data_IF_630239980811
#
_entry.id   IF_630239980811
#
_cell.length_a   1.000
_cell.length_b   1.000
_cell.length_c   1.000
_cell.angle_alpha   90.00
_cell.angle_beta   90.00
_cell.angle_gamma   90.00
#
_symmetry.space_group_name_H-M   'P 1'
#
loop_
_entity.id
_entity.type
_entity.pdbx_description
1 polymer ?
#
# COMPACT_ATOMS: atom_id res chain seq x y z
N UNK A 1 -35.39 67.54 39.01
CA UNK A 1 -34.54 66.37 38.63
C UNK A 1 -34.95 65.67 37.40
N UNK A 2 -34.17 65.50 36.55
CA UNK A 2 -34.37 64.40 35.77
C UNK A 2 -33.12 63.66 35.74
N UNK A 3 -33.87 62.02 35.81
CA UNK A 3 -33.40 60.82 35.47
C UNK A 3 -32.87 60.77 33.84
N UNK A 4 -32.27 60.36 33.55
CA UNK A 4 -31.67 60.13 32.77
C UNK A 4 -31.21 58.45 32.29
N UNK A 5 -32.17 57.93 31.53
CA UNK A 5 -32.86 56.21 31.59
C UNK A 5 -31.17 55.87 30.57
N UNK A 6 -30.15 54.86 30.82
CA UNK A 6 -29.36 55.06 29.74
C UNK A 6 -29.78 53.23 29.57
N UNK A 7 -30.34 53.21 28.40
CA UNK A 7 -30.26 51.90 28.18
C UNK A 7 -29.08 50.87 27.43
N UNK A 8 -28.44 50.29 27.85
CA UNK A 8 -27.65 49.50 27.28
C UNK A 8 -27.70 48.44 26.27
N UNK A 9 -27.16 48.67 25.04
CA UNK A 9 -27.82 47.60 23.70
C UNK A 9 -26.46 46.73 23.94
N UNK A 10 -26.72 45.70 24.37
CA UNK A 10 -25.80 44.90 24.13
C UNK A 10 -25.62 43.74 22.82
N UNK A 11 -24.93 44.29 21.90
CA UNK A 11 -24.81 43.41 20.68
C UNK A 11 -23.95 42.13 20.82
N UNK A 12 -25.00 40.83 20.51
CA UNK A 12 -23.99 39.59 20.42
C UNK A 12 -23.53 39.70 19.32
N UNK A 13 -22.43 39.61 18.86
CA UNK A 13 -21.41 38.71 17.70
C UNK A 13 -21.65 37.39 18.26
N UNK A 14 -22.61 36.91 17.08
CA UNK A 14 -22.44 35.18 16.72
C UNK A 14 -21.51 34.75 15.91
N UNK A 15 -20.55 34.64 16.13
CA UNK A 15 -19.12 34.19 15.39
C UNK A 15 -19.85 32.74 14.97
N UNK A 16 -20.16 32.50 14.05
CA UNK A 16 -20.66 31.40 13.16
C UNK A 16 -19.13 30.55 12.56
N UNK A 17 -18.20 29.65 13.20
CA UNK A 17 -17.10 28.79 13.34
C UNK A 17 -17.67 28.05 12.18
N UNK A 18 -17.46 28.46 10.73
CA UNK A 18 -17.74 26.97 9.96
C UNK A 18 -16.24 26.63 9.97
N UNK A 19 -16.42 25.12 10.81
CA UNK A 19 -15.36 24.19 10.53
C UNK A 19 -15.78 23.49 9.24
N UNK A 20 -14.76 24.06 8.22
CA UNK A 20 -14.72 22.99 6.91
C UNK A 20 -14.28 21.80 7.25
N UNK A 21 -15.13 20.63 7.46
CA UNK A 21 -14.64 19.09 7.34
C UNK A 21 -13.73 19.11 6.28
N UNK A 22 -12.80 19.08 6.35
CA UNK A 22 -11.29 18.74 5.00
C UNK A 22 -12.09 16.88 5.22
N UNK A 23 -12.21 16.74 4.10
CA UNK A 23 -13.18 15.42 3.52
C UNK A 23 -11.60 14.64 3.45
N UNK A 24 -11.72 13.48 4.49
CA UNK A 24 -10.39 12.86 4.46
C UNK A 24 -10.45 12.23 2.93
N UNK A 25 -9.16 11.83 1.95
CA UNK A 25 -9.31 11.37 0.78
C UNK A 25 -9.35 10.23 1.15
N UNK A 26 -9.82 9.75 0.41
CA UNK A 26 -10.46 7.80 0.70
C UNK A 26 -10.65 7.34 -0.86
N UNK A 27 -9.81 5.81 -1.06
CA UNK A 27 -9.92 5.35 -2.22
C UNK A 27 -10.54 3.97 -1.34
N UNK A 28 -11.64 3.44 -2.37
CA UNK A 28 -11.48 2.02 -1.73
C UNK A 28 -12.19 1.30 -3.16
N UNK A 29 -11.86 -0.17 -3.24
CA UNK A 29 -12.29 -1.11 -4.16
C UNK A 29 -12.67 -2.44 -3.60
N UNK A 30 -13.61 -3.54 -4.03
CA UNK A 30 -13.46 -4.95 -4.04
C UNK A 30 -12.65 -4.97 -5.35
N UNK A 31 -12.28 -6.38 -5.33
CA UNK A 31 -11.95 -7.03 -6.74
C UNK A 31 -12.75 -8.32 -7.08
N UNK A 32 -13.73 -7.79 -6.97
CA UNK A 32 -15.28 -9.27 -7.32
C UNK A 32 -15.04 -8.72 -8.86
N UNK A 33 -15.63 -10.01 -9.56
CA UNK A 33 -16.08 -9.80 -10.92
C UNK A 33 -17.13 -8.87 -11.44
N UNK A 34 -16.26 -7.53 -11.99
CA UNK A 34 -17.08 -6.41 -12.59
C UNK A 34 -17.06 -4.83 -11.33
N UNK A 35 -16.21 -4.95 -10.33
CA UNK A 35 -16.18 -4.29 -9.39
C UNK A 35 -14.60 -3.71 -9.54
N UNK A 36 -13.64 -4.45 -9.71
CA UNK A 36 -12.38 -3.52 -10.57
C UNK A 36 -12.42 -2.98 -11.38
N UNK A 37 -11.54 -2.09 -11.55
CA UNK A 37 -11.36 -1.06 -12.95
C UNK A 37 -9.92 -0.63 -13.45
N UNK A 38 -9.15 -1.43 -13.75
CA UNK A 38 -7.89 -1.51 -14.24
C UNK A 38 -7.47 -0.62 -14.65
N UNK A 39 -8.28 0.70 -15.75
CA UNK A 39 -7.93 1.49 -15.77
C UNK A 39 -7.37 2.91 -14.79
N UNK A 40 -7.80 2.90 -13.71
CA UNK A 40 -7.23 3.37 -12.55
C UNK A 40 -5.96 2.67 -11.84
N UNK A 41 -5.16 1.81 -12.26
CA UNK A 41 -4.14 1.17 -11.83
C UNK A 41 -3.29 1.22 -13.10
N UNK A 42 -1.90 1.10 -12.29
CA UNK A 42 -0.38 1.13 -13.64
C UNK A 42 0.07 -0.32 -13.28
N UNK A 43 0.34 -0.95 -14.17
CA UNK A 43 1.52 -2.02 -14.03
C UNK A 43 2.68 -1.47 -13.82
N UNK A 44 3.33 -2.05 -13.00
CA UNK A 44 4.89 -1.55 -12.49
C UNK A 44 5.83 -2.62 -12.60
N UNK A 45 6.65 -3.09 -13.42
CA UNK A 45 8.20 -3.74 -13.29
C UNK A 45 8.53 -3.19 -12.32
N UNK A 46 9.45 -4.34 -11.69
CA UNK A 46 10.50 -4.32 -10.87
C UNK A 46 11.75 -4.19 -11.96
N UNK A 47 12.86 -3.76 -11.39
CA UNK A 47 14.21 -3.44 -12.73
C UNK A 47 15.00 -4.63 -11.88
N UNK A 48 14.17 -5.43 -10.69
CA UNK A 48 14.76 -6.90 -10.69
C UNK A 48 14.88 -7.83 -11.71
N UNK A 49 13.86 -8.08 -12.72
CA UNK A 49 13.16 -9.03 -13.34
C UNK A 49 13.15 -8.04 -14.79
N UNK A 50 13.36 -8.48 -15.91
CA UNK A 50 13.26 -8.51 -17.11
C UNK A 50 12.16 -8.51 -17.72
N UNK A 51 10.61 -8.85 -17.10
CA UNK A 51 9.74 -8.68 -17.64
C UNK A 51 8.29 -7.82 -16.85
N UNK A 52 7.47 -7.53 -17.57
CA UNK A 52 6.22 -6.87 -16.51
C UNK A 52 5.37 -7.88 -15.73
N UNK A 53 4.73 -8.42 -14.97
CA UNK A 53 4.03 -9.21 -14.74
C UNK A 53 2.85 -8.49 -14.91
N UNK A 54 1.63 -9.46 -14.67
CA UNK A 54 0.28 -9.11 -14.97
C UNK A 54 -0.30 -9.46 -13.55
N UNK A 55 -1.54 -8.82 -13.22
CA UNK A 55 -2.45 -8.81 -12.49
C UNK A 55 -3.96 -9.64 -12.97
N UNK A 56 -4.43 -10.86 -12.46
CA UNK A 56 -5.56 -11.33 -13.25
C UNK A 56 -6.60 -11.76 -12.40
N UNK A 57 -8.12 -10.21 -12.95
CA UNK A 57 -9.18 -10.86 -12.38
C UNK A 57 -9.77 -12.30 -12.06
N UNK A 58 -9.90 -12.86 -11.01
CA UNK A 58 -10.71 -13.90 -10.73
C UNK A 58 -12.32 -13.51 -10.18
N UNK A 59 -13.47 -14.58 -9.82
CA UNK A 59 -14.50 -14.41 -9.32
C UNK A 59 -14.38 -13.25 -8.50
N UNK A 60 -13.75 -13.38 -6.92
CA UNK A 60 -14.22 -12.63 -5.82
C UNK A 60 -12.62 -11.72 -5.72
N UNK A 61 -11.31 -12.07 -6.35
CA UNK A 61 -10.11 -11.33 -5.90
C UNK A 61 -9.50 -11.27 -7.25
N UNK A 62 -8.27 -10.39 -7.38
CA UNK A 62 -7.01 -10.56 -8.27
C UNK A 62 -6.02 -11.33 -7.86
N UNK A 63 -5.41 -12.27 -8.60
CA UNK A 63 -4.37 -12.60 -8.75
C UNK A 63 -3.01 -12.42 -9.08
N UNK A 64 -1.70 -12.42 -9.15
CA UNK A 64 -0.79 -12.50 -9.88
C UNK A 64 -0.56 -14.07 -10.41
N UNK A 65 -0.45 -13.01 -12.01
CA UNK A 65 -0.33 -14.48 -12.92
C UNK A 65 0.70 -14.98 -12.86
N UNK A 66 0.46 -16.88 -12.56
CA UNK A 66 1.24 -18.14 -12.51
C UNK A 66 1.68 -18.45 -13.91
N UNK A 67 2.74 -19.13 -13.92
CA UNK A 67 3.10 -19.80 -15.16
C UNK A 67 1.75 -21.43 -14.57
N UNK A 68 1.24 -22.17 -15.54
CA UNK A 68 0.39 -23.34 -15.27
C UNK A 68 1.29 -24.35 -14.93
N UNK A 69 1.82 -24.47 -13.59
CA UNK A 69 2.64 -25.57 -13.05
C UNK A 69 2.42 -26.21 -11.82
N UNK A 70 2.97 -26.88 -11.15
CA UNK A 70 2.72 -27.92 -10.17
C UNK A 70 2.99 -26.41 -8.93
N UNK A 71 2.90 -26.59 -7.70
CA UNK A 71 2.99 -25.33 -6.88
C UNK A 71 4.32 -25.62 -6.64
N UNK A 72 4.66 -26.49 -6.28
CA UNK A 72 6.07 -27.60 -5.38
C UNK A 72 7.39 -26.63 -7.08
N UNK A 73 7.11 -26.88 -8.18
CA UNK A 73 7.70 -26.06 -9.10
C UNK A 73 7.52 -24.66 -9.46
N UNK A 74 6.77 -23.99 -9.07
CA UNK A 74 6.69 -22.89 -8.72
C UNK A 74 7.40 -21.72 -7.72
N UNK A 75 7.17 -22.61 -6.67
CA UNK A 75 8.55 -22.51 -5.26
C UNK A 75 9.66 -22.48 -5.67
N UNK A 76 10.01 -23.15 -6.54
CA UNK A 76 11.25 -23.97 -6.97
C UNK A 76 12.03 -22.66 -7.81
N UNK A 77 11.13 -21.70 -8.71
CA UNK A 77 11.46 -20.19 -9.74
C UNK A 77 11.57 -19.17 -8.65
N UNK A 78 11.84 -19.40 -7.71
CA UNK A 78 11.98 -17.74 -6.82
C UNK A 78 11.41 -16.86 -7.23
N UNK A 79 10.75 -16.78 -7.85
CA UNK A 79 9.65 -15.52 -8.35
C UNK A 79 9.64 -15.01 -9.49
N UNK A 80 10.61 -15.57 -10.08
CA UNK A 80 11.18 -14.83 -11.40
C UNK A 80 10.62 -14.83 -12.53
N UNK A 81 9.55 -15.29 -12.40
CA UNK A 81 8.21 -15.51 -13.60
C UNK A 81 6.57 -15.02 -12.93
N UNK A 82 6.97 -14.81 -11.44
CA UNK A 82 5.39 -14.28 -11.09
C UNK A 82 4.98 -13.47 -10.30
N UNK A 83 6.62 -12.39 -10.31
CA UNK A 83 6.46 -11.13 -9.89
C UNK A 83 5.25 -10.48 -10.81
N UNK A 84 4.12 -9.31 -10.00
CA UNK A 84 3.21 -8.62 -10.81
C UNK A 84 3.24 -7.59 -9.83
N UNK A 85 3.14 -6.63 -10.00
CA UNK A 85 2.83 -5.02 -9.24
C UNK A 85 1.85 -4.60 -10.08
N UNK A 86 0.85 -3.93 -9.34
CA UNK A 86 -0.54 -2.61 -9.94
C UNK A 86 -0.13 -1.36 -8.70
N UNK A 87 -0.06 -0.30 -9.40
CA UNK A 87 -0.33 0.88 -8.45
C UNK A 87 -1.18 1.60 -8.57
N UNK A 88 -2.01 2.39 -7.61
CA UNK A 88 -2.98 3.20 -7.99
C UNK A 88 -2.14 4.53 -9.22
N UNK A 89 -2.95 5.13 -9.98
CA UNK A 89 -2.25 5.89 -10.77
C UNK A 89 -2.48 7.18 -9.83
N UNK A 90 -3.35 7.55 -8.47
CA UNK A 90 -3.36 8.63 -7.89
C UNK A 90 -1.98 8.32 -6.80
N UNK A 91 -1.72 9.71 -6.47
CA UNK A 91 -0.70 9.83 -5.31
C UNK A 91 -1.07 9.94 -4.22
N UNK A 92 -0.81 9.89 -3.05
CA UNK A 92 -1.59 10.35 -1.77
C UNK A 92 -0.54 10.96 -0.91
N UNK A 93 -0.78 11.61 -0.29
CA UNK A 93 0.14 13.15 0.27
C UNK A 93 -0.23 12.80 2.52
N UNK A 94 0.78 12.89 2.84
CA UNK A 94 0.61 12.81 4.53
C UNK A 94 0.24 11.44 4.92
N UNK A 95 -0.30 11.63 6.28
CA UNK A 95 -0.91 10.26 7.14
C UNK A 95 -1.91 9.83 6.08
N UNK A 96 -1.58 8.36 6.47
CA UNK A 96 -2.29 6.95 6.33
C UNK A 96 -2.82 6.35 6.88
N UNK A 97 -3.88 5.09 6.35
CA UNK A 97 -4.21 3.63 6.39
C UNK A 97 -4.47 2.84 4.98
N UNK A 98 -3.34 2.30 4.61
CA UNK A 98 -3.56 1.19 3.82
C UNK A 98 -3.52 0.06 3.64
N UNK A 99 -5.03 -0.76 3.45
CA UNK A 99 -5.17 -1.85 3.59
C UNK A 99 -5.49 -2.93 2.59
N UNK A 100 -5.43 -4.33 2.80
CA UNK A 100 -6.25 -5.34 1.51
C UNK A 100 -6.28 -6.46 2.35
N UNK A 101 -7.35 -6.96 1.90
CA UNK A 101 -7.45 -8.57 2.31
C UNK A 101 -7.06 -9.42 1.58
N UNK A 102 -6.11 -10.26 1.85
CA UNK A 102 -5.44 -11.31 1.08
C UNK A 102 -4.87 -12.40 1.50
N UNK A 103 -4.41 -13.32 0.65
CA UNK A 103 -4.02 -14.78 0.92
C UNK A 103 -2.75 -15.06 -0.17
N UNK A 104 -2.53 -16.36 0.10
CA UNK A 104 -1.19 -16.73 -0.37
C UNK A 104 -1.52 -18.16 -0.04
N UNK A 105 -0.52 -18.73 -1.35
CA UNK A 105 -1.09 -20.43 -1.23
C UNK A 105 0.00 -21.47 -0.60
N UNK A 106 1.50 -20.42 -1.01
CA UNK A 106 3.03 -21.07 0.05
C UNK A 106 3.20 -19.66 0.78
N UNK A 107 4.67 -20.05 0.57
CA UNK A 107 5.47 -19.24 1.55
C UNK A 107 5.32 -17.69 1.55
N UNK A 108 5.56 -17.41 0.45
CA UNK A 108 5.52 -15.78 0.46
C UNK A 108 3.80 -15.20 -0.95
N UNK A 109 4.18 -13.74 -0.91
CA UNK A 109 3.31 -13.72 0.08
C UNK A 109 2.86 -12.06 -1.03
N UNK A 110 1.74 -11.90 -0.92
CA UNK A 110 1.45 -10.95 -0.94
C UNK A 110 1.96 -9.94 -0.63
N UNK A 111 1.62 -8.32 -1.04
CA UNK A 111 2.54 -7.09 -0.64
C UNK A 111 1.82 -6.01 -0.84
N UNK A 112 2.59 -4.86 0.19
CA UNK A 112 1.44 -3.43 -0.22
C UNK A 112 2.58 -3.21 -0.39
N UNK A 113 2.83 -2.02 -1.59
CA UNK A 113 3.68 -1.67 -1.88
C UNK A 113 3.62 0.06 -1.85
N UNK A 114 4.60 0.80 -1.32
CA UNK A 114 4.61 2.12 -1.18
C UNK A 114 6.03 2.47 -2.08
N UNK A 115 5.57 3.95 -3.16
CA UNK A 115 6.93 4.34 -3.82
C UNK A 115 6.41 5.95 -3.93
N UNK A 116 7.79 7.20 -3.87
CA UNK A 116 7.62 7.88 -3.66
C UNK A 116 7.56 8.39 -4.93
N UNK A 117 7.99 7.74 -5.92
CA UNK A 117 7.84 8.05 -7.61
C UNK A 117 8.11 6.89 -8.06
N UNK A 118 7.59 6.68 -9.37
CA UNK A 118 7.55 5.68 -10.88
C UNK A 118 8.39 6.23 -11.37
N UNK A 119 9.28 5.57 -11.81
CA UNK A 119 10.38 5.51 -12.99
C UNK A 119 9.84 5.27 -14.31
N UNK A 120 10.72 4.95 -15.26
CA UNK A 120 11.00 4.46 -16.76
C UNK A 120 12.20 3.07 -16.92
N UNK A 121 11.69 1.95 -17.53
CA UNK A 121 12.71 0.96 -18.05
C UNK A 121 13.10 1.64 -19.10
N UNK A 122 14.36 1.30 -19.42
CA UNK A 122 15.04 1.27 -21.24
C UNK A 122 13.90 1.03 -22.30
N UNK A 123 13.16 0.68 -22.17
CA UNK A 123 11.89 0.32 -23.05
C UNK A 123 10.73 1.31 -22.64
N UNK A 124 10.63 2.24 -21.60
CA UNK A 124 9.99 3.06 -21.55
C UNK A 124 8.70 2.50 -20.44
N UNK A 125 8.44 1.37 -20.25
CA UNK A 125 7.68 0.58 -18.67
C UNK A 125 7.97 1.21 -17.77
N UNK A 126 6.53 1.43 -17.34
CA UNK A 126 6.67 1.99 -15.69
C UNK A 126 7.51 1.24 -14.78
N UNK A 127 8.52 1.72 -13.88
CA UNK A 127 9.51 1.00 -13.49
C UNK A 127 9.53 1.41 -12.08
N UNK A 128 9.56 0.17 -10.60
CA UNK A 128 9.86 1.21 -9.46
C UNK A 128 11.40 1.92 -9.69
N UNK A 129 11.24 2.79 -8.99
CA UNK A 129 12.13 3.71 -8.19
C UNK A 129 12.53 2.82 -6.60
N UNK A 130 13.00 3.77 -5.94
CA UNK A 130 13.29 3.77 -4.48
C UNK A 130 11.77 3.65 -3.67
N UNK A 131 11.14 2.69 -3.19
CA UNK A 131 10.19 1.73 -2.77
C UNK A 131 10.14 1.23 -1.70
N UNK A 132 9.11 1.37 -0.57
CA UNK A 132 8.81 0.26 0.31
C UNK A 132 7.37 -1.29 0.12
N UNK A 133 8.40 -2.24 0.36
CA UNK A 133 7.54 -3.48 0.35
C UNK A 133 6.80 -4.15 1.87
N UNK A 134 5.55 -4.16 1.99
CA UNK A 134 5.36 -4.76 3.78
C UNK A 134 4.80 -6.13 2.98
N UNK A 135 5.39 -7.04 3.41
CA UNK A 135 5.44 -8.50 3.15
C UNK A 135 4.56 -9.29 4.20
N UNK A 136 3.21 -9.88 3.69
CA UNK A 136 2.51 -10.95 4.43
C UNK A 136 3.43 -12.32 4.06
N UNK A 137 3.93 -13.11 5.10
CA UNK A 137 3.91 -14.73 4.45
C UNK A 137 3.78 -15.44 5.70
N UNK A 138 4.45 -16.97 5.43
CA UNK A 138 3.85 -17.84 6.61
C UNK A 138 4.42 -17.65 7.96
N UNK A 139 6.02 -17.46 8.19
CA UNK A 139 6.56 -17.14 9.23
C UNK A 139 6.63 -15.53 9.66
N UNK A 140 5.86 -14.06 9.13
CA UNK A 140 5.35 -13.08 9.54
C UNK A 140 5.10 -11.90 8.61
N UNK A 141 5.84 -10.62 8.89
CA UNK A 141 5.35 -9.91 8.72
C UNK A 141 6.86 -9.08 7.95
N UNK A 142 7.50 -8.79 7.04
CA UNK A 142 8.40 -8.27 6.64
C UNK A 142 8.20 -6.70 6.24
N UNK A 143 9.27 -6.04 6.45
CA UNK A 143 9.31 -4.35 6.06
C UNK A 143 10.75 -5.05 4.59
N UNK A 144 10.45 -4.41 3.31
CA UNK A 144 11.80 -3.93 3.12
C UNK A 144 11.80 -3.03 1.92
N UNK A 145 13.09 -2.53 2.54
CA UNK A 145 13.21 -1.50 1.62
C UNK A 145 14.11 -1.08 -0.05
N UNK A 146 13.67 -1.42 -0.59
CA UNK A 146 14.19 -0.83 -1.79
C UNK A 146 14.52 0.21 -2.45
N UNK A 147 16.32 0.32 -2.87
CA UNK A 147 16.72 1.42 -3.46
C UNK A 147 17.16 1.92 -5.02
N UNK A 148 17.19 2.52 -5.11
CA UNK A 148 17.61 2.96 -6.65
C UNK A 148 18.85 4.21 -6.61
N UNK A 149 19.94 3.71 -6.83
CA UNK A 149 21.04 4.94 -6.62
C UNK A 149 21.91 4.70 -7.93
N UNK A 150 21.74 5.21 -8.66
CA UNK A 150 22.61 5.38 -9.91
C UNK A 150 22.83 4.51 -11.09
N UNK A 151 21.15 4.16 -11.24
CA UNK A 151 20.26 3.45 -11.75
C UNK A 151 20.59 2.32 -11.72
N UNK A 152 20.98 1.62 -10.24
CA UNK A 152 21.51 0.09 -10.05
C UNK A 152 20.19 -0.12 -8.91
N UNK A 153 19.30 -0.76 -8.89
CA UNK A 153 18.35 -1.44 -7.18
C UNK A 153 19.73 -2.01 -6.51
N UNK A 154 19.08 -1.54 -5.65
CA UNK A 154 19.23 -2.49 -4.60
C UNK A 154 17.81 -2.84 -3.39
N UNK A 155 18.11 -4.10 -2.29
CA UNK A 155 17.08 -4.17 -1.54
C UNK A 155 18.19 -4.83 -0.27
N UNK A 156 17.03 -4.50 0.87
CA UNK A 156 17.41 -4.84 2.21
C UNK A 156 15.97 -4.88 2.82
N UNK A 157 16.32 -5.82 3.72
CA UNK A 157 15.34 -6.34 4.97
C UNK A 157 15.13 -5.26 5.78
N UNK A 158 13.97 -4.41 5.82
CA UNK A 158 14.53 -3.08 6.99
C UNK A 158 13.67 -3.77 8.36
N UNK A 159 12.63 -4.25 8.79
CA UNK A 159 11.78 -4.87 9.34
C UNK A 159 11.35 -6.64 9.72
N UNK A 160 11.17 -6.86 10.59
CA UNK A 160 10.68 -7.98 10.83
C UNK A 160 9.82 -8.51 12.35
N UNK A 161 8.81 -8.89 11.67
CA UNK A 161 8.11 -9.72 12.83
C UNK A 161 7.95 -11.03 12.73
N UNK A 162 8.40 -11.90 13.52
CA UNK A 162 7.97 -13.28 13.02
C UNK A 162 6.91 -13.37 13.82
N UNK A 163 5.63 -14.16 12.99
CA UNK A 163 4.44 -14.71 13.32
C UNK A 163 4.33 -15.71 12.82
N UNK A 164 3.65 -16.77 12.64
CA UNK A 164 2.95 -18.12 11.87
C UNK A 164 1.57 -17.22 11.27
N UNK A 165 1.78 -17.53 9.96
CA UNK A 165 0.20 -17.31 9.09
C UNK A 165 -0.10 -18.33 8.45
N UNK A 166 -0.90 -18.82 8.07
CA UNK A 166 -1.80 -19.92 7.65
C UNK A 166 -1.51 -19.88 5.99
N UNK A 167 -1.20 -20.37 5.21
CA UNK A 167 -1.58 -20.48 3.61
C UNK A 167 -3.09 -21.00 3.32
N UNK A 168 -3.73 -19.80 2.38
CA UNK A 168 -5.25 -20.21 1.64
C UNK A 168 -6.37 -19.36 2.95
N UNK A 169 -5.36 -18.96 4.02
CA UNK A 169 -6.19 -18.32 4.73
C UNK A 169 -6.50 -16.88 4.62
N UNK A 170 -7.36 -15.54 4.46
CA UNK A 170 -7.67 -14.36 4.40
C UNK A 170 -7.44 -14.23 5.29
N UNK A 171 -6.19 -12.79 5.53
CA UNK A 171 -5.71 -11.98 6.09
C UNK A 171 -5.93 -10.48 5.63
N UNK A 172 -6.36 -9.45 6.47
CA UNK A 172 -6.34 -8.23 6.40
C UNK A 172 -5.09 -7.56 6.57
N UNK A 173 -4.05 -7.32 6.29
CA UNK A 173 -2.73 -6.27 6.45
C UNK A 173 -2.93 -4.82 5.76
N UNK A 174 -2.64 -4.35 7.35
CA UNK A 174 -2.86 -2.96 7.47
C UNK A 174 -1.24 -2.17 7.25
N UNK A 175 -1.57 -1.24 6.31
CA UNK A 175 0.41 -0.35 6.74
C UNK A 175 -0.34 0.83 7.46
N UNK A 176 -0.49 1.60 8.21
CA UNK A 176 -0.44 2.88 9.00
C UNK A 176 0.78 3.70 8.54
N UNK A 177 0.65 5.01 7.61
CA UNK A 177 1.69 5.75 7.77
C UNK A 177 1.92 6.85 8.50
N UNK A 178 2.42 7.34 9.64
CA UNK A 178 2.72 8.40 10.04
C UNK A 178 3.76 9.56 9.69
N UNK A 179 3.52 10.20 9.03
CA UNK A 179 4.50 11.32 8.25
C UNK A 179 4.50 12.64 8.69
N UNK A 180 5.30 13.00 9.88
CA UNK A 180 5.43 13.81 10.94
C UNK A 180 6.69 14.85 10.77
N UNK A 181 6.73 15.92 10.87
CA UNK A 181 8.23 16.57 11.27
C UNK A 181 9.32 15.95 12.39
N UNK A 182 8.31 15.62 13.19
CA UNK A 182 9.27 14.85 14.10
C UNK A 182 9.87 13.67 13.82
N UNK A 183 9.37 12.39 12.50
CA UNK A 183 10.08 11.55 12.33
C UNK A 183 8.96 11.02 11.53
N UNK A 184 9.00 9.81 10.63
CA UNK A 184 7.69 9.67 9.62
C UNK A 184 8.36 7.69 10.27
N UNK A 185 7.33 7.31 9.79
CA UNK A 185 6.84 5.23 10.81
C UNK A 185 5.98 5.00 9.86
N UNK A 186 6.35 4.03 9.38
CA UNK A 186 5.47 2.57 9.32
C UNK A 186 5.28 2.09 9.76
N UNK A 187 3.87 1.89 10.08
CA UNK A 187 3.38 0.32 11.02
C UNK A 187 2.56 -0.91 10.56
N UNK A 188 3.05 -2.03 10.57
CA UNK A 188 2.51 -2.70 9.88
C UNK A 188 1.64 -3.60 10.66
N UNK A 189 0.40 -4.13 10.41
CA UNK A 189 -0.53 -4.45 10.73
C UNK A 189 -1.38 -5.83 10.61
N UNK A 190 -1.68 -7.05 11.54
CA UNK A 190 -2.36 -8.29 10.50
C UNK A 190 -2.86 -9.32 11.65
N UNK A 191 -3.70 -9.65 11.74
CA UNK A 191 -4.17 -10.76 12.66
C UNK A 191 -3.87 -10.44 14.02
N UNK A 192 -3.83 -8.89 14.92
CA UNK A 192 -3.92 -8.68 16.08
C UNK A 192 -2.43 -8.21 16.62
N UNK A 193 -1.35 -8.60 15.33
CA UNK A 193 -0.04 -8.66 15.27
C UNK A 193 0.34 -7.16 14.75
N UNK A 194 1.16 -6.12 15.37
CA UNK A 194 2.44 -5.38 15.01
C UNK A 194 3.16 -4.62 15.23
N UNK A 195 3.94 -4.10 14.10
CA UNK A 195 5.34 -3.83 14.77
C UNK A 195 5.27 -2.50 14.30
N UNK A 196 6.47 -1.61 13.90
CA UNK A 196 6.49 -0.01 13.49
C UNK A 196 8.13 -0.14 13.39
N UNK A 197 8.40 0.77 11.96
CA UNK A 197 9.35 0.67 11.50
C UNK A 197 9.59 2.40 11.01
N UNK A 198 10.51 3.24 11.58
CA UNK A 198 10.46 4.49 11.64
C UNK A 198 11.93 4.79 10.34
N UNK A 199 11.90 5.40 9.55
CA UNK A 199 12.42 6.11 8.41
C UNK A 199 12.33 7.62 7.84
N UNK A 200 13.12 8.62 7.58
CA UNK A 200 13.32 9.66 7.65
C UNK A 200 12.97 10.12 5.93
N UNK A 201 13.25 8.75 5.13
CA UNK A 201 12.77 8.70 3.78
C UNK A 201 11.97 8.29 3.37
N UNK A 202 11.16 8.06 4.06
CA UNK A 202 9.32 7.56 3.78
C UNK A 202 8.87 9.03 3.17
N UNK A 203 8.58 8.45 1.82
CA UNK A 203 8.22 9.90 1.25
C UNK A 203 7.02 10.54 1.71
N UNK A 204 7.01 11.89 1.68
CA UNK A 204 5.95 12.73 2.02
C UNK A 204 4.61 12.52 0.98
N UNK A 205 4.95 12.20 0.15
CA UNK A 205 3.90 12.20 -0.93
C UNK A 205 4.05 10.58 -1.84
N UNK A 206 3.20 9.62 -2.10
CA UNK A 206 3.43 8.76 -2.28
C UNK A 206 2.55 7.72 -3.42
N UNK A 207 2.39 7.05 -4.34
CA UNK A 207 1.51 5.95 -4.67
C UNK A 207 1.72 4.56 -3.49
N UNK A 208 0.46 4.10 -3.73
CA UNK A 208 0.44 3.10 -3.18
C UNK A 208 -0.29 1.81 -4.46
N UNK A 209 -0.22 0.34 -3.85
CA UNK A 209 0.00 -0.73 -4.79
C UNK A 209 -0.27 -2.14 -3.83
N UNK A 210 -0.24 -3.26 -5.02
CA UNK A 210 -0.02 -4.20 -4.49
C UNK A 210 0.92 -5.32 -5.64
N UNK A 211 1.50 -5.86 -4.82
CA UNK A 211 2.50 -7.26 -5.73
C UNK A 211 1.90 -8.54 -4.83
N UNK A 212 2.11 -9.39 -6.09
CA UNK A 212 1.86 -10.58 -5.85
C UNK A 212 3.67 -11.39 -6.24
N UNK A 213 4.29 -11.89 -5.43
CA UNK A 213 4.73 -13.03 -6.32
C UNK A 213 5.91 -14.22 -5.03
N UNK A 214 6.68 -14.85 -5.53
CA UNK A 214 6.73 -16.20 -4.83
C UNK A 214 5.95 -17.02 -4.38
N UNK A 215 4.61 -17.44 -5.50
CA UNK A 215 3.32 -17.94 -5.24
C UNK A 215 2.53 -17.32 -5.99
N UNK A 216 1.47 -18.56 -5.64
CA UNK A 216 0.35 -17.73 -6.02
C UNK A 216 -0.19 -16.61 -4.66
N UNK A 217 -0.54 -15.54 -5.16
CA UNK A 217 -1.26 -14.77 -4.23
C UNK A 217 -2.43 -13.85 -4.71
N UNK A 218 -3.65 -13.80 -3.36
CA UNK A 218 -4.92 -13.19 -3.87
C UNK A 218 -4.97 -11.90 -2.91
N UNK A 219 -5.51 -10.88 -3.55
CA UNK A 219 -6.17 -9.88 -3.33
C UNK A 219 -7.62 -9.40 -3.53
N UNK A 220 -8.24 -9.22 -2.32
CA UNK A 220 -9.52 -9.53 -2.14
C UNK A 220 -10.34 -7.75 -2.36
N UNK A 221 -9.55 -6.91 -1.98
CA UNK A 221 -10.39 -5.21 -1.65
C UNK A 221 -8.68 -4.63 -1.57
N UNK A 222 -8.96 -3.78 -1.64
CA UNK A 222 -7.79 -2.47 -1.45
C UNK A 222 -8.56 -1.05 -1.21
N UNK A 223 -7.77 -0.05 0.05
CA UNK A 223 -8.31 0.89 0.49
C UNK A 223 -7.13 1.79 1.48
N UNK A 224 -7.02 3.02 1.13
CA UNK A 224 -6.56 4.11 1.16
C UNK A 224 -7.68 4.91 2.48
N UNK A 225 -6.82 5.33 2.94
CA UNK A 225 -7.53 6.18 4.28
C UNK A 225 -6.77 7.20 4.27
N UNK A 226 -7.21 8.66 4.47
CA UNK A 226 -6.25 9.59 5.05
C UNK A 226 -6.64 10.51 5.83
#
# INVERSE_FOLDING_TARGET
>A
MNKVNRTCCTIAVSLCCCTCAVSAEEYSTTFERGKWNPQTWLPVKSPRFNYMGDMVQMDDHITNRTPDLPDDVILKKHGEDVYSCIMLRKKFTGNSLISSTMSFDHRMAPLIVIAGEIGKSAKGEAEHREHYEVVLFDEGINIWHHTYRDGKPGWYKAAFLKAKFLPKKRYDLQVKLSLTKRGKTMTATCDGKSFGYTDNNLPDSYYAGLIGCEGRNRSYDFKVKQ
#
